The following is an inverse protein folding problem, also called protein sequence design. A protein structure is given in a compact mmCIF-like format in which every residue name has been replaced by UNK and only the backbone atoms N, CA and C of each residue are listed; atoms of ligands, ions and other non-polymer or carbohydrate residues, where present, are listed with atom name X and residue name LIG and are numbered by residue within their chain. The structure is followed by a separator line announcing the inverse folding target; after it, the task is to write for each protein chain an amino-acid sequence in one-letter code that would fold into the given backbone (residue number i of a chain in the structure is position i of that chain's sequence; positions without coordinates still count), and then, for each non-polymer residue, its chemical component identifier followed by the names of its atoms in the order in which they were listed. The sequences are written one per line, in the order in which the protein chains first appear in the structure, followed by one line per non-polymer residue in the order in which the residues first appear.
data_IF_615474824587
#
_entry.id   IF_615474824587
#
_cell.length_a   1.000
_cell.length_b   1.000
_cell.length_c   1.000
_cell.angle_alpha   90.00
_cell.angle_beta   90.00
_cell.angle_gamma   90.00
#
_symmetry.space_group_name_H-M   'P 1'
#
loop_
_entity.id
_entity.type
_entity.pdbx_description
1 polymer ?
#
# COMPACT_ATOMS: atom_id res chain seq x y z
N UNK A 1 44.26 33.04 15.67
CA UNK A 1 43.51 31.65 14.97
C UNK A 1 42.11 32.63 15.67
N UNK A 2 40.66 32.81 14.62
CA UNK A 2 40.05 33.36 15.71
C UNK A 2 39.10 34.05 14.19
N UNK A 3 38.45 32.54 13.08
CA UNK A 3 37.69 33.08 11.72
C UNK A 3 36.50 33.43 12.51
N UNK A 4 36.09 34.32 12.54
CA UNK A 4 34.63 34.87 12.92
C UNK A 4 33.58 34.38 12.20
N UNK A 5 33.44 33.46 11.91
CA UNK A 5 32.12 32.77 10.64
C UNK A 5 30.25 33.60 11.24
N UNK A 6 30.40 34.15 10.54
CA UNK A 6 28.55 35.50 10.56
C UNK A 6 27.98 34.73 9.66
N UNK A 7 27.13 33.71 10.30
CA UNK A 7 26.26 33.01 9.31
C UNK A 7 25.30 33.95 8.39
N UNK A 8 25.72 34.38 7.22
CA UNK A 8 24.92 34.83 6.39
C UNK A 8 23.52 34.71 6.19
N UNK A 9 22.39 35.91 6.17
CA UNK A 9 20.75 35.56 6.05
C UNK A 9 20.33 34.27 5.08
N UNK A 10 21.27 34.29 4.24
CA UNK A 10 21.48 33.16 2.62
C UNK A 10 21.54 31.87 3.27
N UNK A 11 22.33 31.35 4.32
CA UNK A 11 22.60 30.31 4.85
C UNK A 11 21.21 29.64 5.80
N UNK A 12 20.22 30.39 6.47
CA UNK A 12 19.15 30.51 6.94
C UNK A 12 18.24 29.95 6.25
N UNK A 13 18.01 30.75 4.76
CA UNK A 13 17.27 30.65 4.00
C UNK A 13 16.82 29.43 3.18
N UNK A 14 18.08 29.00 2.97
CA UNK A 14 18.48 27.52 2.34
C UNK A 14 18.21 26.35 2.84
N UNK A 15 18.60 26.51 4.65
CA UNK A 15 18.20 25.68 5.27
C UNK A 15 16.00 25.58 6.21
N UNK A 16 15.31 26.65 5.53
CA UNK A 16 14.23 26.64 5.37
C UNK A 16 13.46 26.25 3.90
N UNK A 17 14.48 26.05 3.02
CA UNK A 17 13.51 25.92 1.96
C UNK A 17 13.72 24.19 1.81
N UNK A 18 14.81 23.56 2.56
CA UNK A 18 14.59 22.27 2.32
C UNK A 18 13.94 21.38 3.57
N UNK A 19 13.34 21.85 4.52
CA UNK A 19 12.76 21.35 5.27
C UNK A 19 10.85 21.40 4.64
N UNK A 20 10.52 22.32 3.82
CA UNK A 20 9.59 23.09 3.49
C UNK A 20 9.15 22.01 2.59
N UNK A 21 10.11 20.73 1.92
CA UNK A 21 9.64 20.25 0.48
C UNK A 21 9.25 18.74 1.08
N UNK A 22 9.88 18.28 2.34
CA UNK A 22 9.61 16.95 2.71
C UNK A 22 8.59 16.24 3.39
N UNK A 23 7.75 17.49 4.07
CA UNK A 23 6.65 16.88 5.11
C UNK A 23 5.15 17.14 4.44
N UNK A 24 4.82 17.77 3.38
CA UNK A 24 3.57 18.50 2.96
C UNK A 24 3.03 17.40 1.98
N UNK A 25 3.97 16.07 1.30
CA UNK A 25 3.54 15.44 0.18
C UNK A 25 2.95 13.67 0.82
N UNK A 26 3.68 13.23 2.01
CA UNK A 26 3.77 12.35 2.46
C UNK A 26 2.31 11.35 2.60
N UNK A 27 0.74 12.24 3.20
CA UNK A 27 0.14 11.63 4.08
C UNK A 27 -0.82 11.36 2.78
N UNK A 28 -0.61 12.56 1.44
CA UNK A 28 -1.62 12.56 0.07
C UNK A 28 -1.50 11.35 -0.54
N UNK A 29 -0.21 11.20 -0.53
CA UNK A 29 0.01 9.94 -1.69
C UNK A 29 -0.16 8.29 -0.63
N UNK A 30 -0.23 8.49 0.24
CA UNK A 30 -0.52 7.12 1.41
C UNK A 30 -2.06 7.12 1.15
N UNK A 31 -2.88 7.94 1.04
CA UNK A 31 -4.11 8.06 0.51
C UNK A 31 -4.76 7.68 -0.65
N UNK A 32 -4.37 8.42 -1.68
CA UNK A 32 -4.14 8.04 -2.91
C UNK A 32 -4.41 6.49 -2.98
N UNK A 33 -3.30 6.01 -2.95
CA UNK A 33 -2.47 4.29 -3.00
C UNK A 33 -3.97 3.90 -2.57
N UNK A 34 -4.25 3.74 -1.71
CA UNK A 34 -5.22 2.87 -0.49
C UNK A 34 -6.56 2.91 -1.42
N UNK A 35 -7.10 4.57 -2.06
CA UNK A 35 -8.49 4.69 -2.45
C UNK A 35 -8.21 4.12 -3.98
N UNK A 36 -7.36 3.86 -4.51
CA UNK A 36 -7.41 3.71 -6.17
C UNK A 36 -7.25 2.02 -5.64
N UNK A 37 -6.27 1.32 -4.68
CA UNK A 37 -6.44 -0.12 -4.32
C UNK A 37 -8.05 -0.73 -3.89
N UNK A 38 -8.58 0.26 -3.59
CA UNK A 38 -10.20 -0.16 -3.12
C UNK A 38 -11.04 -0.15 -4.36
N UNK A 39 -10.80 0.87 -5.21
CA UNK A 39 -11.87 0.99 -6.67
C UNK A 39 -11.40 0.12 -7.36
N UNK A 40 -9.66 -0.69 -7.89
CA UNK A 40 -9.45 -1.41 -8.11
C UNK A 40 -9.81 -3.10 -7.81
N UNK A 41 -10.15 -3.25 -6.45
CA UNK A 41 -10.68 -4.23 -6.10
C UNK A 41 -12.23 -4.29 -6.09
N UNK A 42 -12.78 -3.07 -6.75
CA UNK A 42 -14.25 -3.38 -6.78
C UNK A 42 -14.41 -3.61 -7.84
N UNK A 43 -13.90 -3.07 -8.96
CA UNK A 43 -13.57 -3.85 -10.24
C UNK A 43 -13.45 -4.59 -10.64
N UNK A 44 -12.97 -5.68 -9.74
CA UNK A 44 -12.39 -6.80 -10.24
C UNK A 44 -13.33 -7.76 -9.73
N UNK A 45 -13.96 -7.52 -8.20
CA UNK A 45 -14.99 -8.22 -7.59
C UNK A 45 -16.88 -8.24 -8.44
N UNK A 46 -16.54 -7.18 -9.27
CA UNK A 46 -17.58 -6.17 -10.24
C UNK A 46 -17.68 -7.18 -11.44
N UNK A 47 -16.48 -7.53 -11.89
CA UNK A 47 -16.51 -7.85 -13.20
C UNK A 47 -16.90 -9.63 -13.27
N UNK A 48 -18.24 -9.66 -14.48
CA UNK A 48 -18.80 -10.87 -14.37
C UNK A 48 -18.28 -11.46 -15.57
N UNK A 49 -17.35 -11.34 -16.05
CA UNK A 49 -16.80 -12.06 -17.06
C UNK A 49 -16.18 -13.67 -16.82
N UNK A 50 -16.46 -14.52 -17.90
CA UNK A 50 -15.85 -16.15 -17.25
C UNK A 50 -14.55 -15.94 -16.54
N UNK A 51 -13.54 -15.29 -17.53
CA UNK A 51 -12.20 -14.91 -16.81
C UNK A 51 -12.14 -14.62 -14.99
N UNK A 52 -12.70 -13.25 -14.96
CA UNK A 52 -12.68 -12.82 -13.71
C UNK A 52 -13.31 -14.33 -12.46
N UNK A 53 -14.08 -14.89 -12.89
CA UNK A 53 -15.31 -15.96 -11.74
C UNK A 53 -14.03 -16.97 -11.57
N UNK A 54 -13.18 -17.15 -13.17
CA UNK A 54 -11.61 -17.98 -12.53
C UNK A 54 -10.87 -17.41 -12.28
N UNK A 55 -10.84 -16.12 -11.86
CA UNK A 55 -9.61 -15.95 -10.81
C UNK A 55 -10.14 -15.55 -9.55
N UNK A 56 -11.38 -15.09 -9.26
CA UNK A 56 -11.94 -15.31 -8.47
C UNK A 56 -11.90 -16.52 -7.59
N UNK A 57 -12.04 -17.29 -8.22
CA UNK A 57 -12.42 -19.09 -7.36
C UNK A 57 -10.68 -19.58 -7.14
N UNK A 58 -9.49 -19.01 -7.55
CA UNK A 58 -8.54 -19.21 -7.43
C UNK A 58 -7.92 -19.32 -5.99
N UNK A 59 -7.68 -20.44 -4.91
CA UNK A 59 -7.25 -20.31 -3.69
C UNK A 59 -5.95 -19.63 -3.84
N UNK A 60 -5.69 -18.41 -2.45
CA UNK A 60 -4.07 -18.07 -2.83
C UNK A 60 -3.99 -18.01 -0.85
N UNK A 61 -3.03 -18.02 -0.40
CA UNK A 61 -2.45 -18.05 0.63
C UNK A 61 -3.14 -16.54 1.37
N UNK A 62 -4.05 -17.02 2.70
CA UNK A 62 -4.60 -15.93 3.43
C UNK A 62 -3.01 -15.23 4.18
N UNK A 63 -3.12 -13.48 4.26
CA UNK A 63 -1.76 -12.84 4.86
C UNK A 63 -2.81 -11.89 6.17
N UNK A 64 -4.01 -12.32 6.54
CA UNK A 64 -4.95 -11.74 7.12
C UNK A 64 -5.50 -12.20 8.53
N UNK A 65 -4.52 -12.83 9.52
CA UNK A 65 -4.86 -13.74 10.43
C UNK A 65 -5.40 -12.88 11.62
N UNK A 66 -6.68 -13.40 11.15
CA UNK A 66 -7.62 -12.68 12.59
C UNK A 66 -8.23 -11.91 12.12
N UNK A 67 -8.34 -10.80 10.94
CA UNK A 67 -8.98 -9.67 10.56
C UNK A 67 -7.51 -9.01 10.67
N UNK A 68 -6.71 -9.17 11.00
CA UNK A 68 -5.50 -8.30 11.24
C UNK A 68 -5.07 -7.26 10.02
N UNK A 69 -5.02 -6.13 10.34
CA UNK A 69 -4.91 -4.77 9.41
C UNK A 69 -3.57 -4.31 9.52
N UNK A 70 -2.30 -4.66 9.35
CA UNK A 70 -1.22 -4.00 9.40
C UNK A 70 -0.88 -3.11 8.19
N UNK A 71 0.34 -1.98 7.95
CA UNK A 71 1.04 -2.00 6.45
C UNK A 71 2.00 -3.40 6.10
N UNK A 72 2.72 -4.30 6.82
CA UNK A 72 3.01 -5.63 6.52
C UNK A 72 1.88 -6.21 6.11
N UNK A 73 1.04 -6.62 6.48
CA UNK A 73 -0.12 -7.24 5.78
C UNK A 73 -0.61 -6.91 4.38
N UNK A 74 -0.77 -5.61 4.15
CA UNK A 74 -0.94 -5.17 2.74
C UNK A 74 0.21 -5.76 1.77
N UNK A 75 1.66 -5.36 2.99
CA UNK A 75 2.89 -5.87 1.78
C UNK A 75 2.34 -7.15 1.13
N UNK A 76 2.61 -8.09 2.36
CA UNK A 76 2.02 -9.34 2.01
C UNK A 76 1.54 -9.82 1.38
N UNK A 77 0.01 -9.20 1.16
CA UNK A 77 -0.95 -9.42 -0.10
C UNK A 77 -0.25 -9.07 -0.96
N UNK A 78 0.31 -7.79 -1.33
CA UNK A 78 1.30 -7.65 -2.61
C UNK A 78 1.77 -9.30 -3.07
N UNK A 79 2.56 -9.61 -2.34
CA UNK A 79 3.71 -10.31 -2.74
C UNK A 79 2.54 -11.72 -3.15
N UNK A 80 1.69 -11.83 -2.57
CA UNK A 80 0.66 -13.07 -2.89
C UNK A 80 0.36 -13.07 -4.14
N UNK A 81 -0.41 -11.33 -4.76
CA UNK A 81 -0.83 -11.06 -6.10
C UNK A 81 -0.02 -11.40 -6.79
N UNK A 82 1.42 -11.37 -6.88
CA UNK A 82 2.77 -11.67 -7.22
C UNK A 82 3.18 -12.76 -8.19
N UNK A 83 2.02 -13.72 -7.60
CA UNK A 83 2.57 -15.49 -7.86
C UNK A 83 1.22 -15.66 -8.45
N UNK A 84 0.28 -14.84 -8.59
CA UNK A 84 -0.97 -15.02 -9.37
C UNK A 84 -1.13 -14.14 -10.61
N UNK A 85 -2.68 -14.35 -11.15
CA UNK A 85 -2.75 -14.02 -12.88
C UNK A 85 -2.89 -12.03 -12.97
N UNK A 86 -2.99 -12.05 -11.11
CA UNK A 86 -3.21 -10.16 -10.40
C UNK A 86 -1.97 -9.56 -10.86
N UNK A 87 -0.54 -10.19 -11.08
CA UNK A 87 0.44 -9.79 -10.66
C UNK A 87 0.72 -8.75 -11.72
N UNK A 88 0.59 -8.59 -12.79
CA UNK A 88 0.68 -7.26 -13.82
C UNK A 88 -0.81 -6.27 -13.58
N UNK A 89 -1.36 -6.25 -12.87
CA UNK A 89 -2.57 -5.58 -12.67
C UNK A 89 -2.29 -4.48 -11.89
N UNK A 90 -3.03 -3.15 -11.68
CA UNK A 90 -2.86 -1.71 -11.11
C UNK A 90 -3.53 -2.05 -9.60
N UNK A 91 -3.99 -2.71 -9.53
CA UNK A 91 -3.66 -3.63 -7.67
C UNK A 91 -2.77 -4.11 -7.43
N UNK A 92 -2.07 -5.08 -8.22
CA UNK A 92 -0.75 -5.29 -7.66
C UNK A 92 -0.05 -4.26 -7.25
N UNK A 93 0.29 -3.39 -8.41
CA UNK A 93 1.28 -2.24 -8.54
C UNK A 93 0.72 -1.37 -7.46
N UNK A 94 0.12 -0.91 -7.05
CA UNK A 94 -0.80 -0.01 -6.22
C UNK A 94 -0.43 -0.57 -4.54
N UNK A 95 -0.88 -2.37 -4.10
CA UNK A 95 -0.46 -2.55 -3.22
C UNK A 95 1.15 -2.31 -3.06
N UNK A 96 1.65 -3.01 -3.53
CA UNK A 96 3.28 -2.77 -4.11
C UNK A 96 3.74 -1.52 -3.42
N UNK A 97 3.63 -0.49 -4.54
CA UNK A 97 3.96 0.81 -4.01
C UNK A 97 3.68 1.58 -2.62
N UNK A 98 2.43 1.27 -2.19
CA UNK A 98 2.21 1.31 -0.72
C UNK A 98 3.01 1.07 -0.01
N UNK A 99 3.40 -0.58 -0.13
CA UNK A 99 4.62 -1.52 0.84
C UNK A 99 5.94 -0.64 0.85
N UNK A 100 6.38 -0.17 -0.23
CA UNK A 100 7.51 0.51 -0.71
C UNK A 100 7.41 2.11 0.29
N UNK A 101 6.49 2.84 -0.11
CA UNK A 101 6.13 3.89 0.24
C UNK A 101 5.89 3.97 2.33
N UNK A 102 5.00 2.77 2.67
CA UNK A 102 5.45 2.34 4.35
C UNK A 102 6.57 1.83 4.75
N UNK A 103 7.57 1.66 3.91
CA UNK A 103 8.78 1.36 4.69
C UNK A 103 8.75 -0.71 4.46
N UNK A 104 7.80 -0.96 3.64
CA UNK A 104 7.56 -2.67 3.63
C UNK A 104 8.04 -3.36 2.22
N UNK A 105 8.98 -3.66 2.32
CA UNK A 105 9.53 -3.70 0.92
C UNK A 105 9.79 -5.08 0.07
N UNK A 106 10.03 -5.66 1.39
CA UNK A 106 10.29 -7.41 1.03
C UNK A 106 9.59 -8.44 2.22
N UNK A 107 8.11 -8.05 2.17
CA UNK A 107 7.45 -9.14 3.74
C UNK A 107 7.59 -10.46 2.97
N UNK A 108 8.00 -11.23 3.98
CA UNK A 108 7.66 -12.74 3.57
C UNK A 108 6.08 -12.86 3.84
N UNK A 109 5.70 -14.50 2.92
CA UNK A 109 4.24 -14.55 2.76
C UNK A 109 4.59 -15.87 3.92
N UNK A 110 3.74 -16.08 5.47
CA UNK A 110 4.16 -17.04 6.35
C UNK A 110 2.99 -18.24 5.51
N UNK A 111 3.29 -19.35 5.58
CA UNK A 111 2.74 -20.48 5.22
C UNK A 111 1.09 -20.25 6.49
N UNK A 112 0.20 -20.45 5.64
CA UNK A 112 -1.17 -19.71 6.12
C UNK A 112 -2.29 -20.77 5.41
N UNK A 113 -3.59 -20.62 5.85
CA UNK A 113 -4.67 -21.24 5.22
C UNK A 113 -5.21 -20.69 4.24
N UNK A 114 -5.10 -21.36 3.10
CA UNK A 114 -5.83 -20.92 1.48
C UNK A 114 -7.21 -20.06 1.68
N UNK A 115 -7.81 -19.22 0.93
CA UNK A 115 -9.26 -18.95 0.59
C UNK A 115 -9.47 -18.53 -0.36
N UNK A 116 -10.50 -18.42 -1.20
CA UNK A 116 -10.52 -18.03 -2.70
C UNK A 116 -10.10 -16.33 -2.74
N UNK A 117 -9.83 -16.17 -3.85
CA UNK A 117 -9.38 -14.61 -3.95
C UNK A 117 -9.85 -13.89 -4.31
N UNK A 118 -11.53 -13.84 -3.98
CA UNK A 118 -12.60 -12.95 -3.25
C UNK A 118 -12.59 -12.87 -2.31
N UNK A 119 -12.30 -13.71 -1.54
CA UNK A 119 -12.12 -13.47 0.46
C UNK A 119 -11.43 -12.56 0.65
N UNK A 120 -9.83 -12.89 -0.08
CA UNK A 120 -8.57 -12.29 -0.06
C UNK A 120 -8.74 -10.83 -0.09
N UNK A 121 -9.74 -10.64 -1.67
CA UNK A 121 -9.80 -9.35 -2.31
C UNK A 121 -10.42 -8.85 -1.28
N UNK A 122 -11.81 -9.10 -1.03
CA UNK A 122 -12.59 -8.34 0.13
C UNK A 122 -11.93 -8.04 1.59
N UNK A 123 -10.82 -8.80 2.17
CA UNK A 123 -10.52 -8.57 3.28
C UNK A 123 -9.10 -7.76 2.59
N UNK A 124 -8.17 -7.40 1.40
CA UNK A 124 -7.56 -5.98 1.12
C UNK A 124 -8.31 -5.09 1.25
N UNK A 125 -9.63 -5.22 0.48
CA UNK A 125 -10.75 -3.86 0.25
C UNK A 125 -11.04 -3.37 2.17
N UNK A 126 -11.34 -4.44 2.61
CA UNK A 126 -11.56 -3.71 3.97
C UNK A 126 -10.58 -3.26 4.59
N UNK A 127 -9.22 -3.49 4.82
CA UNK A 127 -7.89 -3.20 5.22
C UNK A 127 -7.90 -2.06 4.90
N UNK A 128 -7.88 -1.47 3.58
CA UNK A 128 -7.72 -0.34 3.12
C UNK A 128 -8.58 0.79 3.56
N UNK A 129 -9.83 0.44 3.38
CA UNK A 129 -10.86 0.98 4.17
C UNK A 129 -10.74 1.60 5.51
N UNK A 130 -10.20 0.68 6.59
CA UNK A 130 -9.85 1.08 7.80
C UNK A 130 -8.63 2.26 7.60
N UNK A 131 -7.94 1.87 6.99
CA UNK A 131 -6.26 2.66 7.16
C UNK A 131 -6.51 3.83 6.33
N UNK A 132 -7.71 4.08 6.02
CA UNK A 132 -7.76 5.63 5.02
C UNK A 132 -9.05 6.15 6.21
N UNK A 133 -9.71 5.57 6.89
CA UNK A 133 -10.33 6.36 7.84
C UNK A 133 -9.46 6.61 9.33
N UNK A 134 -8.21 5.91 10.06
CA UNK A 134 -7.12 6.55 10.90
C UNK A 134 -7.07 8.05 10.64
N UNK A 135 -6.40 8.12 9.21
CA UNK A 135 -5.86 9.66 8.83
C UNK A 135 -6.97 10.90 9.06
N UNK A 136 -8.37 10.27 9.27
CA UNK A 136 -9.36 11.94 9.41
C UNK A 136 -9.01 12.36 11.22
N UNK A 137 -8.59 11.60 11.83
CA UNK A 137 -8.50 12.08 13.38
C UNK A 137 -7.08 12.84 13.46
#
# INVERSE_FOLDING_TARGET
MGINMQPSMRTFLLLALTLVAVNGSKPKVEKILLMETIENVDKILQDRSERSEKILNQFVTDTFPSGSCSKETLCRAAMVLKSTHLNQTVLHRNLYAYAIYTGHQNCSVPASVKHPMKEFLTKIKKCCQLRNNVHVK
#
